data_IF_803292293683
#
_entry.id   IF_803292293683
#
_cell.length_a   1.000
_cell.length_b   1.000
_cell.length_c   1.000
_cell.angle_alpha   90.00
_cell.angle_beta   90.00
_cell.angle_gamma   90.00
#
_symmetry.space_group_name_H-M   'P 1'
#
loop_
_entity.id
_entity.type
_entity.pdbx_description
1 polymer ?
#
# COMPACT_ATOMS: atom_id res chain seq x y z
N UNK A 1 -1.67 17.19 25.42
CA UNK A 1 -2.90 17.20 24.60
C UNK A 1 -2.58 16.64 23.76
N UNK A 2 -3.12 15.61 22.89
CA UNK A 2 -3.34 14.78 21.45
C UNK A 2 -3.01 15.44 20.29
N UNK A 3 -1.58 15.72 19.84
CA UNK A 3 -1.36 16.62 18.59
C UNK A 3 -2.07 16.08 17.25
N UNK A 4 -1.98 14.69 17.29
CA UNK A 4 -3.09 13.76 16.07
C UNK A 4 -4.26 13.34 16.47
N UNK A 5 -5.08 13.09 16.63
CA UNK A 5 -6.20 12.58 16.22
C UNK A 5 -6.40 11.33 15.26
N UNK A 6 -6.44 11.53 14.11
CA UNK A 6 -6.94 10.80 12.75
C UNK A 6 -4.92 10.07 12.09
N UNK A 7 -4.69 9.13 12.14
CA UNK A 7 -4.09 8.62 11.88
C UNK A 7 -4.30 7.93 10.25
N UNK A 8 -3.19 8.22 9.40
CA UNK A 8 -4.05 7.90 8.03
C UNK A 8 -3.21 6.97 7.74
N UNK A 9 -2.70 5.49 7.88
CA UNK A 9 -1.55 4.73 7.38
C UNK A 9 -1.58 4.37 5.68
N UNK A 10 -0.91 4.21 5.09
CA UNK A 10 -0.42 3.13 3.83
C UNK A 10 -0.19 1.49 4.34
N UNK A 11 -0.46 0.67 3.52
CA UNK A 11 -0.62 -0.49 4.36
C UNK A 11 0.73 -1.23 3.45
N UNK A 12 1.01 -1.54 2.71
CA UNK A 12 1.70 -2.13 1.72
C UNK A 12 3.36 -1.47 1.76
N UNK A 13 4.42 -1.95 2.61
CA UNK A 13 5.91 -1.08 2.59
C UNK A 13 5.60 -0.39 3.97
N UNK A 14 4.59 -0.11 4.44
CA UNK A 14 4.38 0.67 5.37
C UNK A 14 3.81 -0.23 6.76
N UNK A 15 2.85 -0.86 6.93
CA UNK A 15 2.30 -2.01 7.78
C UNK A 15 2.77 -3.11 7.52
N UNK A 16 2.64 -3.61 6.11
CA UNK A 16 3.25 -5.07 5.18
C UNK A 16 3.72 -5.17 4.79
N UNK A 17 4.99 -6.47 4.62
CA UNK A 17 6.21 -6.33 4.05
C UNK A 17 5.51 -6.69 2.82
N UNK A 18 5.48 -5.89 1.82
CA UNK A 18 4.78 -5.88 0.45
C UNK A 18 5.91 -7.29 -0.63
N UNK A 19 6.70 -6.46 -0.83
CA UNK A 19 8.33 -7.98 -1.60
C UNK A 19 7.51 -9.15 -0.65
N UNK A 20 7.82 -9.77 0.38
CA UNK A 20 7.38 -10.77 0.50
C UNK A 20 6.13 -11.71 0.51
N UNK A 21 5.27 -10.67 0.67
CA UNK A 21 3.83 -11.32 0.05
C UNK A 21 3.58 -11.48 -1.51
N UNK A 22 4.24 -10.19 -1.74
CA UNK A 22 4.44 -10.67 -3.49
C UNK A 22 5.24 -11.74 -4.19
N UNK A 23 6.56 -12.40 -3.47
CA UNK A 23 7.26 -13.17 -3.71
C UNK A 23 6.32 -14.59 -3.47
N UNK A 24 6.02 -14.44 -2.40
CA UNK A 24 5.11 -16.03 -2.23
C UNK A 24 3.85 -16.05 -2.80
N UNK A 25 3.60 -15.04 -3.04
CA UNK A 25 2.31 -15.34 -4.21
C UNK A 25 2.27 -15.64 -5.59
N UNK A 26 3.87 -15.16 -6.15
CA UNK A 26 4.39 -15.15 -6.97
C UNK A 26 4.47 -16.80 -7.37
N UNK A 27 5.31 -16.88 -6.15
CA UNK A 27 5.76 -18.61 -6.28
C UNK A 27 4.93 -19.39 -6.05
N UNK A 28 3.49 -19.28 -5.86
CA UNK A 28 2.58 -19.73 -5.45
C UNK A 28 1.69 -20.17 -7.01
N UNK A 29 1.78 -18.87 -7.52
CA UNK A 29 1.00 -18.79 -9.48
C UNK A 29 1.85 -20.07 -9.88
N UNK A 30 3.27 -19.45 -9.92
CA UNK A 30 3.84 -20.13 -10.95
C UNK A 30 3.77 -22.10 -10.48
N UNK A 31 3.31 -22.21 -9.42
CA UNK A 31 3.20 -23.68 -8.95
C UNK A 31 2.16 -24.06 -9.30
N UNK A 32 0.65 -23.40 -9.11
CA UNK A 32 0.05 -23.53 -10.08
C UNK A 32 -0.64 -23.73 -11.56
N UNK A 33 -0.03 -23.04 -12.05
CA UNK A 33 0.19 -23.22 -13.41
C UNK A 33 1.89 -24.05 -14.30
N UNK A 34 2.16 -24.56 -13.68
CA UNK A 34 3.40 -25.21 -14.02
C UNK A 34 4.58 -24.40 -14.31
N UNK A 35 4.74 -22.82 -14.16
CA UNK A 35 5.41 -22.35 -14.67
C UNK A 35 6.54 -22.32 -13.78
N UNK A 36 8.29 -22.55 -13.88
CA UNK A 36 9.30 -22.51 -13.44
C UNK A 36 9.36 -21.58 -12.66
N UNK A 37 9.64 -21.50 -10.84
CA UNK A 37 9.68 -20.01 -10.23
C UNK A 37 11.57 -20.47 -10.14
N UNK A 38 11.97 -19.11 -10.70
CA UNK A 38 13.68 -19.08 -10.47
C UNK A 38 14.11 -17.77 -10.18
N UNK A 39 14.82 -17.54 -9.46
CA UNK A 39 15.16 -15.66 -9.23
C UNK A 39 15.15 -14.84 -10.65
N UNK A 40 15.40 -15.33 -11.93
CA UNK A 40 14.83 -14.62 -13.05
C UNK A 40 13.07 -14.12 -13.78
N UNK A 41 12.62 -15.20 -13.33
CA UNK A 41 11.50 -15.04 -13.70
C UNK A 41 10.68 -14.48 -12.73
N UNK A 42 11.00 -14.37 -11.67
CA UNK A 42 10.35 -13.36 -10.31
C UNK A 42 10.93 -12.18 -10.33
N UNK A 43 12.43 -11.65 -10.85
CA UNK A 43 12.78 -10.43 -11.40
C UNK A 43 12.25 -9.55 -12.40
N UNK A 44 12.06 -10.67 -13.26
CA UNK A 44 11.35 -9.65 -14.80
C UNK A 44 9.76 -9.92 -14.49
N UNK A 45 9.12 -10.58 -13.58
CA UNK A 45 7.69 -10.02 -13.51
C UNK A 45 7.77 -8.70 -12.33
N UNK A 46 8.74 -8.74 -11.24
CA UNK A 46 8.88 -7.87 -10.45
C UNK A 46 8.89 -6.25 -11.43
N UNK A 47 10.12 -6.23 -12.20
CA UNK A 47 10.00 -5.46 -12.98
C UNK A 47 9.14 -4.74 -13.66
N UNK A 48 7.64 -5.96 -14.26
CA UNK A 48 7.16 -5.67 -15.59
C UNK A 48 6.10 -4.72 -14.49
N UNK A 49 5.89 -5.75 -13.14
CA UNK A 49 4.98 -4.97 -12.31
C UNK A 49 5.19 -3.42 -11.61
N UNK A 50 6.45 -2.80 -11.37
CA UNK A 50 6.73 -1.62 -10.78
C UNK A 50 6.49 -0.78 -12.10
N UNK A 51 7.34 -0.75 -13.52
CA UNK A 51 6.62 0.19 -14.40
C UNK A 51 5.33 0.28 -13.93
N UNK A 52 4.34 -0.71 -14.94
CA UNK A 52 3.13 -1.05 -14.49
C UNK A 52 2.08 0.13 -13.77
N UNK A 53 2.57 -0.27 -12.44
CA UNK A 53 2.34 0.30 -11.03
C UNK A 53 2.73 1.75 -11.03
N UNK A 54 3.81 2.49 -11.54
CA UNK A 54 4.47 3.76 -12.14
C UNK A 54 3.33 4.43 -12.94
N UNK A 55 3.51 3.80 -13.85
CA UNK A 55 2.39 4.16 -15.08
C UNK A 55 1.12 4.42 -14.50
N UNK A 56 0.56 3.55 -13.34
CA UNK A 56 -0.88 3.92 -12.90
C UNK A 56 -0.93 4.91 -12.08
N UNK A 57 0.42 5.02 -10.77
CA UNK A 57 0.49 6.11 -10.24
C UNK A 57 0.48 7.85 -10.80
N UNK A 58 0.74 7.70 -12.22
CA UNK A 58 1.07 8.80 -12.82
C UNK A 58 -0.57 8.96 -13.89
N UNK A 59 -1.53 7.74 -13.81
CA UNK A 59 -2.96 8.37 -14.05
C UNK A 59 -2.91 7.98 -15.79
N UNK A 60 -1.84 6.99 -15.90
CA UNK A 60 -1.56 6.49 -17.67
C UNK A 60 -2.38 5.06 -17.95
N UNK A 61 -2.82 4.42 -17.35
CA UNK A 61 -3.24 3.36 -17.15
C UNK A 61 -4.13 3.53 -16.04
N UNK A 62 -5.33 2.09 -16.28
CA UNK A 62 -6.44 1.48 -15.72
C UNK A 62 -5.80 0.92 -14.45
N UNK A 63 -6.34 0.14 -12.83
CA UNK A 63 -6.00 -1.12 -12.22
C UNK A 63 -5.77 -1.97 -12.84
N UNK A 64 -7.10 -2.43 -13.30
CA UNK A 64 -7.65 -3.75 -14.15
C UNK A 64 -6.66 -3.91 -15.26
N UNK A 65 -5.75 -2.96 -16.13
CA UNK A 65 -5.13 -2.98 -17.09
C UNK A 65 -3.58 -3.39 -16.57
N UNK A 66 -3.23 -2.89 -14.92
CA UNK A 66 -1.90 -3.00 -15.03
C UNK A 66 -1.99 -4.25 -14.54
N UNK A 67 -3.41 -5.30 -13.36
CA UNK A 67 -3.27 -6.23 -12.93
C UNK A 67 -3.45 -7.90 -13.85
N UNK A 68 -3.92 -7.26 -15.24
CA UNK A 68 -4.10 -8.17 -16.65
C UNK A 68 -2.58 -8.12 -17.23
N UNK A 69 -1.97 -6.95 -17.57
CA UNK A 69 -1.11 -6.67 -18.88
C UNK A 69 0.31 -7.22 -17.95
N UNK A 70 0.51 -7.62 -17.01
CA UNK A 70 1.83 -7.35 -16.30
C UNK A 70 2.06 -9.23 -16.60
N UNK A 71 1.02 -10.04 -17.07
CA UNK A 71 0.45 -11.56 -16.70
C UNK A 71 1.09 -11.25 -18.42
N UNK A 72 0.35 -10.81 -19.39
CA UNK A 72 0.35 -10.78 -20.72
C UNK A 72 1.96 -10.55 -21.02
N UNK A 73 1.98 -9.44 -20.40
CA UNK A 73 3.86 -9.21 -20.45
C UNK A 73 4.53 -10.22 -20.01
N UNK A 74 4.58 -10.70 -19.12
CA UNK A 74 5.43 -12.28 -18.44
C UNK A 74 5.31 -13.18 -19.09
N UNK A 75 4.36 -13.40 -19.51
CA UNK A 75 4.32 -14.97 -20.14
C UNK A 75 4.58 -14.75 -21.82
N UNK A 76 4.43 -13.66 -22.33
CA UNK A 76 4.68 -13.55 -23.39
C UNK A 76 6.74 -13.41 -23.84
N UNK A 77 7.11 -12.72 -22.71
CA UNK A 77 8.52 -12.90 -22.86
C UNK A 77 9.30 -14.44 -22.15
N UNK A 78 8.30 -15.12 -21.58
CA UNK A 78 8.85 -16.60 -21.19
C UNK A 78 8.65 -17.30 -22.98
N UNK A 79 7.46 -17.04 -23.60
CA UNK A 79 7.16 -18.02 -24.72
C UNK A 79 6.41 -19.03 -23.89
N UNK A 80 5.56 -18.48 -22.93
CA UNK A 80 4.57 -19.40 -21.87
C UNK A 80 3.15 -19.66 -22.73
N UNK A 81 2.48 -20.55 -23.09
CA UNK A 81 0.88 -20.51 -22.98
C UNK A 81 0.01 -20.73 -22.51
N UNK A 82 -0.23 -19.85 -21.22
CA UNK A 82 -1.35 -20.00 -20.67
C UNK A 82 -2.21 -18.49 -20.09
N UNK A 83 -2.98 -18.89 -19.73
CA UNK A 83 -3.99 -17.57 -19.45
C UNK A 83 -3.77 -16.48 -18.66
N UNK A 84 -3.23 -15.41 -18.87
CA UNK A 84 -2.94 -14.17 -18.14
C UNK A 84 -4.25 -13.97 -16.81
N UNK A 85 -5.78 -14.00 -17.28
CA UNK A 85 -6.59 -13.83 -15.79
C UNK A 85 -6.54 -14.85 -14.97
N UNK A 86 -6.29 -16.26 -15.53
CA UNK A 86 -6.08 -17.04 -14.30
C UNK A 86 -4.96 -16.93 -13.49
N UNK A 87 -3.45 -16.42 -14.07
CA UNK A 87 -2.75 -16.08 -13.33
C UNK A 87 -2.43 -15.13 -12.34
N UNK A 88 -3.33 -14.18 -13.21
CA UNK A 88 -3.61 -12.93 -12.30
C UNK A 88 -4.33 -13.39 -10.97
N UNK A 89 -5.78 -14.19 -11.57
CA UNK A 89 -6.93 -14.27 -10.12
C UNK A 89 -5.77 -15.46 -8.90
N UNK A 90 -4.65 -16.20 -9.32
CA UNK A 90 -4.45 -17.14 -8.21
C UNK A 90 -3.51 -16.40 -7.58
N UNK A 91 -2.58 -15.42 -7.73
CA UNK A 91 -1.93 -14.44 -7.50
C UNK A 91 -2.22 -13.51 -7.03
N UNK A 92 -3.47 -13.24 -7.43
CA UNK A 92 -4.50 -12.43 -6.46
C UNK A 92 -4.56 -12.51 -4.85
N UNK A 93 -5.34 -14.28 -4.98
CA UNK A 93 -5.85 -15.06 -4.34
C UNK A 93 -4.76 -15.41 -3.02
N UNK A 94 -3.55 -15.44 -3.71
CA UNK A 94 -2.78 -16.02 -2.85
C UNK A 94 -1.95 -14.63 -1.98
N UNK A 95 -1.41 -13.37 -3.08
CA UNK A 95 -1.25 -12.36 -1.99
C UNK A 95 -2.52 -11.82 -0.71
N UNK A 96 -3.55 -12.36 -1.27
CA UNK A 96 -4.66 -12.05 -0.59
C UNK A 96 -5.11 -12.67 1.12
N UNK A 97 -4.03 -13.80 1.25
CA UNK A 97 -3.38 -14.71 2.16
C UNK A 97 -2.16 -14.31 2.60
N UNK A 98 -1.28 -13.17 1.96
CA UNK A 98 -0.06 -13.04 2.52
C UNK A 98 -0.33 -11.81 3.60
N UNK A 99 -0.71 -12.08 4.49
CA UNK A 99 -0.34 -11.64 5.97
C UNK A 99 1.04 -11.04 6.82
N UNK A 100 1.73 -10.69 6.20
CA UNK A 100 3.12 -10.49 6.55
C UNK A 100 3.38 -8.88 7.29
N UNK A 101 3.12 -9.06 8.67
CA UNK A 101 3.78 -7.15 9.25
C UNK A 101 5.04 -6.76 8.99
N UNK A 102 5.40 -5.82 9.05
CA UNK A 102 6.63 -5.27 9.15
C UNK A 102 7.34 -5.23 10.42
N UNK A 103 7.91 -4.98 10.98
CA UNK A 103 8.99 -5.22 12.24
C UNK A 103 8.21 -4.00 12.74
N UNK A 104 7.79 -4.41 14.52
CA UNK A 104 7.08 -3.31 15.26
C UNK A 104 6.16 -3.14 14.52
N UNK A 105 5.09 -3.23 13.69
CA UNK A 105 4.39 -2.27 12.60
C UNK A 105 3.00 -2.53 14.16
N UNK A 106 2.52 -3.75 14.31
CA UNK A 106 1.61 -4.66 15.47
C UNK A 106 1.70 -3.62 16.81
N UNK A 107 3.03 -3.84 17.25
CA UNK A 107 3.63 -3.02 18.81
C UNK A 107 3.16 -1.73 18.61
N UNK A 108 3.34 -0.95 17.86
CA UNK A 108 2.99 0.57 17.40
C UNK A 108 1.53 0.69 17.15
N UNK A 109 0.98 -0.06 16.65
CA UNK A 109 -0.47 0.22 16.17
C UNK A 109 -1.20 0.11 17.78
N UNK A 110 -1.20 -1.18 18.35
CA UNK A 110 -1.42 -1.33 19.68
C UNK A 110 -1.12 0.32 20.80
N UNK A 111 -0.25 0.35 20.66
CA UNK A 111 0.57 1.39 21.57
C UNK A 111 -0.26 2.77 20.95
N UNK A 112 -0.40 3.37 20.11
CA UNK A 112 -1.17 3.99 19.36
C UNK A 112 -2.80 4.02 19.37
N UNK A 113 -3.18 2.47 19.40
CA UNK A 113 -4.71 2.77 20.06
C UNK A 113 -5.14 2.77 21.53
N UNK A 114 -3.75 2.43 21.80
CA UNK A 114 -4.19 2.51 23.60
C UNK A 114 -4.08 4.03 24.37
N UNK A 115 -2.61 4.52 23.57
CA UNK A 115 -2.75 6.63 23.49
C UNK A 115 -4.40 6.88 23.07
N UNK A 116 -5.33 6.43 22.41
CA UNK A 116 -6.72 7.12 22.09
C UNK A 116 -6.33 7.58 20.40
N UNK A 117 -5.60 7.09 19.58
CA UNK A 117 -5.05 7.34 17.98
C UNK A 117 -6.36 6.70 17.81
N UNK A 118 -7.59 7.37 16.20
CA UNK A 118 -8.03 6.97 15.91
C UNK A 118 -7.42 6.39 14.54
N UNK A 119 -7.40 4.96 13.75
CA UNK A 119 -6.32 5.09 12.91
C UNK A 119 -7.07 4.60 11.66
N UNK A 120 -6.73 4.91 10.45
CA UNK A 120 -7.09 4.16 9.50
C UNK A 120 -6.34 3.78 8.32
N UNK A 121 -6.70 2.89 7.57
CA UNK A 121 -5.83 2.76 6.12
C UNK A 121 -6.19 3.71 5.02
N UNK A 122 -5.30 3.74 4.18
CA UNK A 122 -5.52 4.52 3.02
C UNK A 122 -4.94 3.95 1.85
N UNK A 123 -5.31 3.01 0.79
CA UNK A 123 -4.48 2.36 -0.05
C UNK A 123 -5.03 2.20 -1.56
N UNK A 124 -3.99 1.72 -2.43
CA UNK A 124 -3.83 1.99 -3.75
C UNK A 124 -4.53 0.74 -4.34
N UNK A 125 -3.99 -0.41 -3.29
CA UNK A 125 -4.13 -2.03 -3.23
C UNK A 125 -5.28 -2.34 -4.20
N UNK A 126 -5.13 -3.55 -4.64
CA UNK A 126 -6.46 -4.37 -5.23
C UNK A 126 -7.39 -4.54 -3.53
N UNK A 127 -8.70 -3.97 -4.03
CA UNK A 127 -9.57 -4.06 -3.02
C UNK A 127 -10.02 -5.37 -2.52
N UNK A 128 -9.97 -7.00 -3.31
CA UNK A 128 -9.81 -7.83 -2.59
C UNK A 128 -9.05 -8.31 -1.97
N UNK A 129 -7.48 -8.18 -2.34
CA UNK A 129 -6.68 -8.64 -1.39
C UNK A 129 -6.51 -7.92 -0.17
N UNK A 130 -6.17 -6.60 -0.21
CA UNK A 130 -6.55 -5.69 0.53
C UNK A 130 -7.70 -5.93 2.53
N UNK A 131 -8.92 -6.10 1.81
CA UNK A 131 -9.53 -6.87 1.97
C UNK A 131 -9.29 -8.01 2.98
N UNK A 132 -8.64 -9.02 2.01
CA UNK A 132 -8.34 -10.70 3.30
C UNK A 132 -7.31 -10.28 3.67
N UNK A 133 -6.45 -9.68 3.47
CA UNK A 133 -4.82 -9.35 4.09
C UNK A 133 -5.30 -8.55 5.80
N UNK A 134 -6.39 -7.69 5.12
CA UNK A 134 -6.87 -6.73 6.85
C UNK A 134 -7.56 -7.89 7.16
N UNK A 135 -8.53 -8.31 7.20
CA UNK A 135 -9.06 -9.37 7.88
C UNK A 135 -8.49 -10.57 8.79
N UNK A 136 -7.47 -11.05 7.74
CA UNK A 136 -6.76 -12.22 8.76
C UNK A 136 -5.26 -11.66 9.15
N UNK A 137 -5.46 -10.30 9.35
CA UNK A 137 -4.37 -9.50 10.44
C UNK A 137 -4.82 -9.04 11.53
N UNK A 138 -4.06 -9.07 12.62
CA UNK A 138 -4.27 -8.14 13.92
C UNK A 138 -4.87 -6.53 13.50
N UNK A 139 -3.99 -5.78 12.52
CA UNK A 139 -4.74 -5.30 11.84
C UNK A 139 -6.07 -4.68 12.04
N UNK A 140 -7.25 -6.01 11.76
CA UNK A 140 -8.60 -6.02 11.76
C UNK A 140 -9.41 -5.20 12.91
N UNK A 141 -8.67 -5.22 13.83
CA UNK A 141 -9.30 -4.88 14.97
C UNK A 141 -8.84 -3.27 15.83
N UNK A 142 -7.44 -3.26 15.18
CA UNK A 142 -6.87 -1.88 16.11
C UNK A 142 -7.25 -0.86 14.55
N UNK A 143 -7.43 -1.06 13.38
CA UNK A 143 -8.05 0.16 12.22
C UNK A 143 -9.72 0.36 12.38
N UNK A 144 -10.34 1.65 13.23
CA UNK A 144 -11.91 1.50 12.58
C UNK A 144 -11.95 1.69 11.42
N UNK A 145 -11.26 2.15 9.79
CA UNK A 145 -11.86 1.42 8.67
C UNK A 145 -10.51 1.78 7.66
N UNK A 146 -10.60 1.24 6.26
CA UNK A 146 -10.19 1.10 5.15
C UNK A 146 -10.76 1.86 4.03
N UNK A 147 -9.50 2.62 3.74
CA UNK A 147 -9.94 3.38 2.45
C UNK A 147 -9.45 2.79 1.44
N UNK A 148 -9.78 2.39 0.08
CA UNK A 148 -9.39 1.59 -0.81
C UNK A 148 -9.54 2.21 -1.95
N UNK A 149 -9.03 2.69 -3.00
CA UNK A 149 -8.81 3.58 -4.25
C UNK A 149 -9.81 3.12 -4.98
N UNK A 150 -10.43 1.77 -5.21
CA UNK A 150 -11.36 1.04 -5.78
C UNK A 150 -12.67 1.47 -5.65
N UNK A 151 -13.17 1.73 -4.13
CA UNK A 151 -13.98 1.68 -3.45
C UNK A 151 -14.42 3.65 -3.39
N UNK A 152 -13.46 4.64 -3.30
CA UNK A 152 -13.35 5.82 -3.17
C UNK A 152 -13.65 6.28 -5.29
N UNK A 153 -13.14 5.78 -6.16
CA UNK A 153 -13.22 6.05 -7.32
C UNK A 153 -12.19 6.85 -7.32
N UNK A 154 -11.27 6.88 -6.56
CA UNK A 154 -10.08 7.79 -6.94
C UNK A 154 -8.70 7.38 -6.23
N UNK A 155 -7.59 7.37 -6.88
CA UNK A 155 -6.38 6.80 -5.85
C UNK A 155 -5.55 8.05 -5.43
N UNK A 156 -4.69 7.87 -3.82
CA UNK A 156 -3.32 8.77 -4.53
C UNK A 156 -2.75 8.52 -5.02
N UNK A 157 -2.35 9.75 -6.00
CA UNK A 157 -1.87 11.29 -4.74
C UNK A 157 -2.82 11.96 -5.05
N UNK A 158 -4.49 11.75 -5.69
CA UNK A 158 -5.75 12.67 -6.17
C UNK A 158 -5.93 13.53 -5.00
N UNK A 159 -6.29 14.79 -5.06
CA UNK A 159 -6.63 15.21 -4.19
C UNK A 159 -8.80 14.52 -3.72
N UNK A 160 -9.13 14.33 -4.56
CA UNK A 160 -10.37 13.59 -4.70
C UNK A 160 -10.49 12.42 -4.10
N UNK A 161 -9.12 11.45 -4.00
CA UNK A 161 -9.32 10.49 -3.04
C UNK A 161 -9.35 10.85 -0.95
N UNK A 162 -8.47 11.80 -1.12
CA UNK A 162 -8.89 12.60 -0.03
C UNK A 162 -9.87 13.31 0.71
N UNK A 163 -10.92 13.39 -0.66
CA UNK A 163 -12.08 14.63 -0.03
C UNK A 163 -12.95 13.28 0.10
N UNK A 164 -12.30 12.24 -0.46
CA UNK A 164 -13.68 10.98 0.09
C UNK A 164 -13.45 10.41 1.24
N UNK A 165 -11.81 9.96 1.61
CA UNK A 165 -11.39 9.94 3.48
C UNK A 165 -12.06 10.88 4.12
N UNK A 166 -11.87 12.39 4.07
CA UNK A 166 -12.83 13.97 4.84
C UNK A 166 -14.18 13.26 4.69
N UNK A 167 -15.03 12.83 4.21
CA UNK A 167 -16.05 13.22 4.40
C UNK A 167 -16.86 11.46 4.53
N UNK A 168 -15.92 11.01 4.90
CA UNK A 168 -16.00 9.99 5.62
C UNK A 168 -15.66 9.75 7.50
N UNK A 169 -15.03 10.41 7.32
CA UNK A 169 -14.35 11.23 9.24
C UNK A 169 -14.28 12.89 8.92
N UNK A 170 -16.04 13.09 9.51
CA UNK A 170 -16.15 14.40 9.69
C UNK A 170 -15.19 15.60 10.29
N UNK A 171 -14.63 14.78 11.54
CA UNK A 171 -13.83 15.56 12.53
C UNK A 171 -12.35 15.30 11.81
N UNK A 172 -12.18 14.93 10.87
CA UNK A 172 -10.48 14.93 10.45
C UNK A 172 -10.32 16.27 9.59
N UNK A 173 -9.41 17.11 10.46
CA UNK A 173 -8.86 18.51 9.55
C UNK A 173 -7.52 18.54 9.51
N UNK A 174 -7.13 19.65 8.99
CA UNK A 174 -5.48 19.97 8.62
C UNK A 174 -4.57 20.07 10.00
N UNK A 175 -5.13 20.32 11.03
CA UNK A 175 -4.41 20.54 12.20
C UNK A 175 -4.31 19.10 12.74
N UNK A 176 -5.24 18.43 12.97
CA UNK A 176 -5.39 17.02 13.74
C UNK A 176 -5.26 15.32 13.04
N UNK A 177 -5.20 15.34 11.84
CA UNK A 177 -4.71 14.64 11.23
C UNK A 177 -3.27 14.16 10.56
N UNK A 178 -2.68 13.11 10.44
CA UNK A 178 -0.95 12.61 10.02
C UNK A 178 -1.28 11.26 9.20
N UNK A 179 -0.88 11.66 7.78
CA UNK A 179 -0.69 10.71 6.77
C UNK A 179 0.57 10.18 7.22
N UNK A 180 0.44 9.19 7.21
CA UNK A 180 1.74 8.08 7.39
C UNK A 180 2.11 6.85 5.78
N UNK A 181 3.08 6.77 5.40
CA UNK A 181 3.04 6.12 3.93
C UNK A 181 5.02 5.86 3.52
N UNK A 182 5.09 5.01 2.94
CA UNK A 182 6.64 4.86 2.56
C UNK A 182 6.75 5.67 0.68
N UNK A 183 5.57 5.89 0.33
CA UNK A 183 5.61 6.37 -1.38
C UNK A 183 5.82 8.20 -0.96
N UNK A 184 7.06 8.57 -2.00
CA UNK A 184 7.02 10.15 -1.83
C UNK A 184 6.00 10.23 -3.16
N UNK A 185 5.82 9.38 -3.61
CA UNK A 185 4.59 9.90 -4.90
C UNK A 185 3.79 9.65 -4.75
N UNK A 186 2.70 8.89 -3.83
CA UNK A 186 1.33 8.87 -3.70
C UNK A 186 1.14 9.23 -2.49
N UNK A 187 1.44 8.86 -1.07
CA UNK A 187 1.50 8.60 0.21
C UNK A 187 1.73 10.65 0.51
N UNK A 188 2.94 10.84 0.45
CA UNK A 188 3.42 12.03 0.43
C UNK A 188 2.69 13.55 -0.06
N UNK A 189 2.74 13.29 -1.43
CA UNK A 189 2.22 14.03 -2.66
C UNK A 189 0.75 14.23 -2.32
N UNK A 190 0.37 13.03 -2.09
CA UNK A 190 -1.21 13.10 -1.78
C UNK A 190 -1.79 13.90 -0.31
N UNK A 191 -0.86 13.88 0.69
CA UNK A 191 -1.03 14.72 1.97
C UNK A 191 -0.78 15.84 1.55
N UNK A 192 0.53 16.17 0.77
CA UNK A 192 0.65 17.45 0.02
C UNK A 192 -0.74 18.45 -0.70
N UNK A 193 -1.25 17.53 -1.53
CA UNK A 193 -2.40 17.74 -2.16
C UNK A 193 -3.51 18.35 -1.23
N UNK A 194 -3.75 17.27 -0.73
CA UNK A 194 -5.25 17.53 0.60
C UNK A 194 -4.68 18.56 1.02
N UNK A 195 -3.56 19.10 1.73
CA UNK A 195 -3.04 19.99 2.94
C UNK A 195 -3.03 19.42 4.51
N UNK A 196 -3.06 18.22 4.02
CA UNK A 196 -2.56 17.21 5.60
C UNK A 196 -0.98 17.40 5.63
N UNK A 197 -0.61 17.21 7.33
CA UNK A 197 0.72 16.82 7.54
C UNK A 197 0.98 15.48 7.44
N UNK A 198 2.33 15.08 7.42
CA UNK A 198 2.85 13.70 6.51
C UNK A 198 3.78 13.06 6.93
N UNK A 199 4.11 11.97 7.50
CA UNK A 199 5.27 10.91 7.99
C UNK A 199 5.94 10.45 7.11
N UNK A 200 6.78 10.92 6.69
CA UNK A 200 7.46 9.80 5.72
C UNK A 200 8.50 8.10 6.32
N UNK A 201 7.69 7.25 5.94
CA UNK A 201 8.41 5.78 6.14
C UNK A 201 9.82 5.68 5.61
N UNK A 202 10.63 6.05 5.81
CA UNK A 202 11.97 5.78 4.84
C UNK A 202 12.96 4.59 5.24
N UNK A 203 12.59 3.60 5.62
CA UNK A 203 13.72 2.54 6.27
C UNK A 203 15.21 2.75 5.64
N UNK A 204 14.97 2.90 4.08
CA UNK A 204 16.02 2.36 3.16
C UNK A 204 16.63 3.94 2.78
N UNK A 205 16.67 4.97 4.00
CA UNK A 205 17.29 6.40 3.24
C UNK A 205 17.25 7.02 1.67
N UNK A 206 15.93 6.76 1.36
CA UNK A 206 15.96 7.22 -0.07
C UNK A 206 16.34 8.89 0.17
N UNK A 207 16.90 9.52 -1.25
CA UNK A 207 16.62 10.56 -1.13
C UNK A 207 14.97 11.74 -1.51
N UNK A 208 15.24 12.62 -0.34
CA UNK A 208 13.94 13.31 -0.68
C UNK A 208 13.72 14.29 -1.96
N UNK A 209 12.08 14.35 -2.33
CA UNK A 209 12.24 14.60 -3.70
C UNK A 209 11.81 15.96 -3.48
N UNK A 210 12.60 16.92 -4.37
CA UNK A 210 12.81 18.47 -4.72
C UNK A 210 11.33 18.97 -4.59
N UNK A 211 10.83 19.90 -3.89
CA UNK A 211 9.92 20.58 -3.98
C UNK A 211 8.56 19.76 -3.37
N UNK A 212 8.75 19.19 -2.20
CA UNK A 212 7.82 17.89 -1.63
C UNK A 212 8.08 17.95 0.20
N UNK A 213 7.16 18.81 0.32
CA UNK A 213 6.67 18.83 1.91
C UNK A 213 6.73 17.62 2.89
N UNK A 214 7.78 17.16 3.51
CA UNK A 214 8.10 16.13 4.07
C UNK A 214 7.90 16.65 5.81
N UNK A 215 6.94 16.43 6.92
CA UNK A 215 6.82 17.19 7.93
C UNK A 215 7.22 16.47 8.70
N UNK A 216 7.90 14.87 8.88
CA UNK A 216 8.02 14.15 9.38
C UNK A 216 8.96 12.92 8.81
N UNK A 217 10.03 12.63 9.13
CA UNK A 217 10.67 11.22 8.41
C UNK A 217 11.03 10.61 9.32
N UNK A 218 11.04 9.02 9.35
CA UNK A 218 11.64 8.18 10.34
C UNK A 218 11.83 6.98 9.29
N UNK A 219 13.05 6.37 10.32
CA UNK A 219 13.54 5.16 9.52
C UNK A 219 12.68 3.37 10.32
N UNK A 220 12.14 3.77 11.56
CA UNK A 220 12.01 2.72 11.86
C UNK A 220 9.96 3.43 12.34
N UNK A 221 9.21 2.15 12.45
CA UNK A 221 7.83 2.65 12.67
C UNK A 221 7.69 3.27 14.63
N UNK A 222 8.60 2.84 15.11
CA UNK A 222 8.23 3.06 16.77
C UNK A 222 8.57 4.48 16.78
N UNK A 223 9.34 5.07 15.94
CA UNK A 223 9.80 6.65 15.92
C UNK A 223 8.23 7.55 15.83
N UNK A 224 7.37 6.84 15.53
CA UNK A 224 5.89 7.72 15.35
C UNK A 224 5.87 7.93 16.59
N UNK A 225 5.91 7.43 18.15
CA UNK A 225 5.49 6.81 19.28
C UNK A 225 5.84 8.68 19.90
N UNK A 226 6.97 9.04 19.53
CA UNK A 226 7.50 10.10 19.44
C UNK A 226 6.92 11.76 18.86
N UNK A 227 6.17 11.52 17.73
CA UNK A 227 5.74 12.39 17.02
C UNK A 227 3.86 12.87 17.40
N UNK A 228 3.93 11.84 17.84
CA UNK A 228 2.07 12.05 17.85
C UNK A 228 1.98 11.89 19.30
#
# INVERSE_FOLDING_TARGET
>A
MMKYEYLLFDADDTLFDFPKASSRAFENMCRTHDIPYTPEAYRLYHEINLELWSAFDRGEVTKEFVTLERYVRFLRALNLERDPAECNRDYLTALGEGVYPLPQAEEVCRELKRRGHRMYIITNAVASVQRSRLRGSVFAELFEAAFISEEAGAAKPSRAYFDYVRRRLPGLTESNALVIGDSLATDIQGANNAGLRCCWFNPAGKPRREGLRVDYEIAALRELLDIV
#
